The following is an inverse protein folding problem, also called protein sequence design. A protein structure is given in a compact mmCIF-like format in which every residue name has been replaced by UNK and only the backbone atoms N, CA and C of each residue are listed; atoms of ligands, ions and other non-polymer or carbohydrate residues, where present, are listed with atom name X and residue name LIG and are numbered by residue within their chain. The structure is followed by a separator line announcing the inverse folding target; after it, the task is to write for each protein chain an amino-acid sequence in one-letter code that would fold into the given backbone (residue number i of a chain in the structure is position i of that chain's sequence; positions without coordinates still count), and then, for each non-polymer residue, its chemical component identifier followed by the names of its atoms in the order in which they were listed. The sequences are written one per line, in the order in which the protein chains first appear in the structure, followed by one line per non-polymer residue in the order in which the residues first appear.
data_IF_984072433917
#
_entry.id   IF_984072433917
#
_cell.length_a   1.000
_cell.length_b   1.000
_cell.length_c   1.000
_cell.angle_alpha   90.00
_cell.angle_beta   90.00
_cell.angle_gamma   90.00
#
_symmetry.space_group_name_H-M   'P 1'
#
loop_
_entity.id
_entity.type
_entity.pdbx_description
1 polymer ?
#
# COMPACT_ATOMS: atom_id res chain seq x y z
N UNK A 1 -58.44 -9.53 4.02
CA UNK A 1 -57.45 -9.62 4.89
C UNK A 1 -55.99 -9.56 4.08
N UNK A 2 -55.45 -8.34 3.65
CA UNK A 2 -54.34 -7.83 2.80
C UNK A 2 -53.23 -6.97 3.49
N UNK A 3 -52.58 -7.77 4.32
CA UNK A 3 -51.33 -6.95 4.66
C UNK A 3 -50.66 -8.06 5.93
N UNK A 4 -49.18 -8.46 5.22
CA UNK A 4 -48.48 -8.57 5.86
C UNK A 4 -47.14 -9.49 4.68
N UNK A 5 -46.51 -8.37 4.34
CA UNK A 5 -45.26 -8.78 3.30
C UNK A 5 -44.74 -7.70 3.22
N UNK A 6 -44.37 -6.52 3.63
CA UNK A 6 -43.42 -5.14 3.31
C UNK A 6 -43.08 -5.25 4.31
N UNK A 7 -42.47 -6.17 5.13
CA UNK A 7 -41.21 -5.70 6.27
C UNK A 7 -40.01 -6.68 6.10
N UNK A 8 -40.16 -7.60 5.75
CA UNK A 8 -38.64 -8.89 5.64
C UNK A 8 -37.54 -8.21 4.50
N UNK A 9 -37.92 -7.59 3.31
CA UNK A 9 -37.06 -7.21 2.40
C UNK A 9 -36.50 -5.94 2.85
N UNK A 10 -36.89 -5.48 3.24
CA UNK A 10 -36.05 -3.61 3.61
C UNK A 10 -35.29 -4.26 4.55
N UNK A 11 -35.50 -5.05 5.52
CA UNK A 11 -34.40 -5.24 6.71
C UNK A 11 -33.20 -5.89 5.85
N UNK A 12 -33.37 -6.65 5.37
CA UNK A 12 -31.98 -7.20 5.08
C UNK A 12 -31.51 -6.32 3.55
N UNK A 13 -32.10 -5.76 3.21
CA UNK A 13 -31.13 -4.24 2.82
C UNK A 13 -29.92 -3.58 2.99
N UNK A 14 -30.67 -3.19 4.35
CA UNK A 14 -29.88 -2.27 5.59
C UNK A 14 -28.81 -2.73 6.04
N UNK A 15 -28.21 -3.59 5.68
CA UNK A 15 -27.70 -4.53 6.74
C UNK A 15 -26.28 -5.27 6.03
N UNK A 16 -26.28 -4.82 4.52
CA UNK A 16 -24.73 -5.25 4.04
C UNK A 16 -23.98 -3.75 4.41
N UNK A 17 -23.44 -4.09 5.09
CA UNK A 17 -21.98 -3.84 5.23
C UNK A 17 -21.40 -3.71 4.66
N UNK A 18 -21.20 -3.61 3.01
CA UNK A 18 -19.95 -3.84 2.02
C UNK A 18 -18.98 -3.18 3.16
N UNK A 19 -18.70 -4.02 4.08
CA UNK A 19 -16.44 -4.06 3.89
C UNK A 19 -16.04 -4.36 2.88
N UNK A 20 -16.26 -3.09 1.70
CA UNK A 20 -15.05 -3.07 0.83
C UNK A 20 -13.83 -2.98 0.98
N UNK A 21 -12.98 -4.13 1.03
CA UNK A 21 -11.80 -4.20 1.10
C UNK A 21 -10.98 -3.90 -0.19
N UNK A 22 -10.27 -2.18 -0.13
CA UNK A 22 -9.51 -1.62 -1.47
C UNK A 22 -8.32 -2.71 -1.56
N UNK A 23 -8.19 -3.25 -2.46
CA UNK A 23 -6.23 -3.33 -3.12
C UNK A 23 -5.74 -2.09 -3.38
N UNK A 24 -4.83 -2.04 -3.00
CA UNK A 24 -3.91 -1.19 -3.69
C UNK A 24 -2.06 -1.84 -3.78
N UNK A 25 -1.33 -1.37 -4.25
CA UNK A 25 0.06 -1.97 -4.45
C UNK A 25 0.82 -0.51 -3.71
N UNK A 26 2.07 -1.54 -3.48
CA UNK A 26 3.17 -1.06 -2.44
C UNK A 26 4.39 -1.18 -3.10
N UNK A 27 4.96 -0.54 -3.97
CA UNK A 27 6.50 -0.95 -4.03
C UNK A 27 7.63 0.00 -3.95
N UNK A 28 8.82 -1.00 -3.52
CA UNK A 28 10.14 -0.14 -3.15
C UNK A 28 11.10 -0.57 -4.54
N UNK A 29 11.32 0.55 -5.19
CA UNK A 29 12.19 0.64 -6.17
C UNK A 29 13.65 0.78 -5.92
N UNK A 30 14.43 -0.44 -6.35
CA UNK A 30 15.85 -0.47 -6.26
C UNK A 30 16.41 0.20 -7.18
N UNK A 31 17.88 1.26 -6.85
CA UNK A 31 19.34 1.26 -7.25
C UNK A 31 20.42 1.38 -6.41
N UNK A 32 21.52 0.78 -6.85
CA UNK A 32 22.48 0.80 -5.69
C UNK A 32 22.40 1.32 -4.59
N UNK A 33 21.74 0.22 -4.00
CA UNK A 33 21.43 0.36 -2.52
C UNK A 33 20.59 0.95 -1.76
N UNK A 34 19.76 1.86 -2.92
CA UNK A 34 18.72 2.53 -2.38
C UNK A 34 17.19 2.14 -3.01
N UNK A 35 16.36 3.02 -1.80
CA UNK A 35 15.52 2.90 -1.89
C UNK A 35 14.50 4.18 -2.83
N UNK A 36 13.86 4.17 -3.90
CA UNK A 36 13.07 5.35 -4.11
C UNK A 36 11.82 5.54 -3.87
N UNK A 37 11.85 6.32 -2.74
CA UNK A 37 11.08 6.94 -1.84
C UNK A 37 10.34 7.99 -2.41
N UNK A 38 8.63 8.14 -1.86
CA UNK A 38 7.53 9.33 -2.36
C UNK A 38 7.70 9.96 -0.52
N UNK A 39 8.04 11.42 -0.39
CA UNK A 39 7.57 12.28 0.59
C UNK A 39 6.39 12.93 0.48
N UNK A 40 5.17 12.12 0.91
CA UNK A 40 4.40 12.97 0.85
C UNK A 40 3.79 14.40 0.75
N UNK A 41 3.93 15.42 0.44
CA UNK A 41 3.82 16.89 0.45
C UNK A 41 2.71 17.23 0.13
N UNK A 42 2.52 17.09 -0.70
CA UNK A 42 2.23 17.98 -1.85
C UNK A 42 0.14 17.92 -1.78
N UNK A 43 -0.16 16.95 -0.97
CA UNK A 43 -2.41 17.05 -0.65
C UNK A 43 -2.39 17.06 0.30
N UNK A 44 -2.86 18.08 1.06
CA UNK A 44 -3.81 18.34 1.84
C UNK A 44 -4.44 17.19 2.78
N UNK A 45 -5.22 17.18 2.36
CA UNK A 45 -5.73 16.16 2.95
C UNK A 45 -5.73 14.43 2.33
N UNK A 46 -4.44 13.99 3.02
CA UNK A 46 -4.03 12.83 2.65
C UNK A 46 -3.24 12.54 4.06
N UNK A 47 -3.81 10.96 4.45
CA UNK A 47 -3.77 10.57 5.87
C UNK A 47 -2.15 10.21 5.56
N UNK A 48 -1.15 10.12 4.63
CA UNK A 48 0.00 9.89 4.09
C UNK A 48 1.01 10.87 4.36
N UNK A 49 0.17 12.21 4.99
CA UNK A 49 1.06 13.75 4.27
C UNK A 49 2.21 13.71 5.71
N UNK A 50 3.38 14.23 5.11
CA UNK A 50 4.68 14.11 6.25
C UNK A 50 5.25 13.07 6.05
N UNK A 51 4.99 12.00 5.61
CA UNK A 51 5.29 10.34 5.50
C UNK A 51 6.12 9.91 4.04
N UNK A 52 6.66 9.21 4.85
CA UNK A 52 7.49 8.65 3.07
C UNK A 52 7.14 7.40 2.88
N UNK A 53 6.84 7.06 1.63
CA UNK A 53 6.05 5.38 1.40
C UNK A 53 6.89 4.98 0.08
N UNK A 54 6.46 4.05 -0.31
CA UNK A 54 6.86 3.18 -1.71
C UNK A 54 5.85 3.99 -2.73
N UNK A 55 6.14 3.45 -3.82
CA UNK A 55 5.24 4.00 -5.03
C UNK A 55 4.06 3.22 -5.11
N UNK A 56 3.04 3.62 -5.30
CA UNK A 56 1.67 3.11 -5.55
C UNK A 56 0.12 3.34 -4.89
N UNK A 57 -0.75 2.65 -5.23
CA UNK A 57 -1.57 3.32 -4.92
C UNK A 57 -3.12 2.19 -5.19
N UNK A 58 -4.39 3.13 -5.60
CA UNK A 58 -5.39 1.98 -5.15
C UNK A 58 -5.59 1.63 -6.65
N UNK A 59 -5.92 0.06 -6.27
CA UNK A 59 -6.34 -0.72 -7.92
C UNK A 59 -7.65 0.20 -8.59
N UNK A 60 -7.79 0.41 -10.25
CA UNK A 60 -9.06 1.24 -10.38
C UNK A 60 -9.53 -0.27 -11.34
N UNK A 61 -10.64 -0.25 -11.35
CA UNK A 61 -11.84 -1.03 -12.11
C UNK A 61 -11.50 -2.60 -11.80
N UNK A 62 -11.11 -3.55 -12.81
CA UNK A 62 -10.64 -4.69 -12.54
C UNK A 62 -9.45 -5.02 -12.68
N UNK A 63 -8.35 -3.84 -11.97
CA UNK A 63 -6.89 -4.27 -12.28
C UNK A 63 -6.32 -5.61 -11.55
N UNK A 64 -5.04 -6.30 -11.72
CA UNK A 64 -4.53 -7.28 -11.49
C UNK A 64 -3.82 -6.07 -10.05
N UNK A 65 -2.79 -7.04 -9.54
CA UNK A 65 -1.94 -6.34 -8.56
C UNK A 65 -0.78 -5.75 -9.14
N UNK A 66 -0.50 -6.93 -10.49
CA UNK A 66 0.43 -6.02 -11.22
C UNK A 66 0.42 -5.05 -12.41
N UNK A 67 -1.08 -5.07 -12.65
CA UNK A 67 -1.39 -4.47 -13.60
C UNK A 67 -1.69 -1.99 -12.54
N UNK A 68 -2.38 -2.84 -11.50
CA UNK A 68 -2.18 -1.23 -10.33
C UNK A 68 -0.68 -1.13 -10.62
N UNK A 69 0.15 -1.88 -10.22
CA UNK A 69 1.82 -1.73 -9.78
C UNK A 69 2.56 -0.70 -11.08
N UNK A 70 2.40 -1.41 -12.45
CA UNK A 70 2.66 -1.23 -13.56
C UNK A 70 2.38 0.50 -13.90
N UNK A 71 0.69 0.69 -13.76
CA UNK A 71 0.03 1.84 -14.26
C UNK A 71 0.82 2.67 -13.36
N UNK A 72 0.52 2.61 -11.65
CA UNK A 72 0.88 3.23 -10.30
C UNK A 72 2.46 3.82 -11.06
N UNK A 73 3.20 3.13 -11.05
CA UNK A 73 5.12 3.29 -11.36
C UNK A 73 5.05 4.46 -12.08
N UNK A 74 4.67 3.91 -13.44
CA UNK A 74 4.66 4.79 -15.00
C UNK A 74 3.96 6.04 -14.22
N UNK A 75 2.75 6.52 -13.43
CA UNK A 75 2.46 7.50 -13.41
C UNK A 75 2.95 8.33 -12.59
N UNK A 76 3.05 8.00 -10.78
CA UNK A 76 4.10 8.64 -9.77
C UNK A 76 5.63 8.69 -10.28
N UNK A 77 6.35 8.32 -11.17
CA UNK A 77 7.66 7.99 -11.01
C UNK A 77 8.19 8.58 -12.67
N UNK A 78 7.21 7.98 -13.80
CA UNK A 78 7.76 7.87 -14.91
C UNK A 78 8.54 6.69 -15.61
N UNK A 79 8.90 6.07 -14.43
CA UNK A 79 9.66 4.65 -14.87
C UNK A 79 8.65 3.57 -15.27
N UNK A 80 9.39 2.79 -16.16
CA UNK A 80 8.33 1.67 -16.65
C UNK A 80 9.49 0.41 -15.95
N UNK A 81 8.75 -0.74 -14.89
CA UNK A 81 9.43 -1.25 -14.20
C UNK A 81 9.80 -2.58 -15.34
N UNK A 82 10.45 -3.23 -15.49
CA UNK A 82 11.26 -4.11 -16.24
C UNK A 82 10.83 -5.79 -15.09
N UNK A 83 11.80 -6.06 -14.14
CA UNK A 83 11.66 -6.64 -13.10
C UNK A 83 11.38 -5.86 -11.90
N UNK A 84 10.17 -7.48 -11.46
CA UNK A 84 9.38 -6.77 -10.60
C UNK A 84 9.57 -8.34 -9.51
N UNK A 85 9.34 -8.22 -8.33
CA UNK A 85 8.78 -9.60 -7.28
C UNK A 85 7.81 -8.88 -6.33
N UNK A 86 6.97 -9.66 -6.71
CA UNK A 86 5.68 -9.70 -5.43
C UNK A 86 6.07 -10.44 -3.87
N UNK A 87 6.78 -9.92 -3.34
CA UNK A 87 6.94 -10.11 -1.91
C UNK A 87 5.90 -10.35 -0.63
N UNK A 88 4.68 -9.99 -0.87
CA UNK A 88 3.92 -10.18 0.62
C UNK A 88 2.26 -9.14 0.44
N UNK A 89 1.27 -9.83 0.85
CA UNK A 89 0.34 -9.03 1.46
C UNK A 89 -0.01 -8.54 2.57
N UNK A 90 -0.68 -7.31 3.06
CA UNK A 90 -0.28 -6.65 3.98
C UNK A 90 -2.03 -6.37 4.23
N UNK A 91 -2.71 -6.50 5.09
CA UNK A 91 -3.88 -6.24 5.57
C UNK A 91 -4.05 -5.47 6.09
N UNK A 92 -4.04 -3.82 6.04
CA UNK A 92 -4.25 -2.73 6.82
C UNK A 92 -5.78 -2.63 7.21
N UNK A 93 -5.73 -2.32 8.57
CA UNK A 93 -7.24 -1.52 9.11
C UNK A 93 -7.06 -0.56 10.06
N UNK A 94 -7.38 0.40 9.87
CA UNK A 94 -7.64 1.62 10.47
C UNK A 94 -9.30 1.98 10.79
N UNK A 95 -9.50 2.86 12.16
CA UNK A 95 -10.48 3.48 12.18
C UNK A 95 -11.11 4.50 11.69
N UNK A 96 -9.81 5.48 11.10
CA UNK A 96 -9.90 6.38 10.24
C UNK A 96 -10.24 6.12 8.02
N UNK A 97 -10.05 4.97 8.32
CA UNK A 97 -10.21 4.85 6.74
C UNK A 97 -10.71 3.43 6.31
N UNK A 98 -11.28 2.65 4.99
CA UNK A 98 -11.59 1.48 4.94
C UNK A 98 -10.65 0.68 4.82
N UNK A 99 -10.89 -0.83 5.26
CA UNK A 99 -9.61 -1.55 5.08
C UNK A 99 -8.72 -1.87 3.87
N UNK A 100 -7.65 -2.12 3.68
CA UNK A 100 -7.16 -2.18 2.26
C UNK A 100 -6.05 -3.16 2.66
N UNK A 101 -5.81 -3.93 1.27
CA UNK A 101 -5.23 -5.25 0.99
C UNK A 101 -3.96 -5.16 -0.04
N UNK A 102 -3.00 -4.38 0.47
CA UNK A 102 -1.89 -4.06 0.48
C UNK A 102 -0.60 -4.96 -0.51
N UNK A 103 -0.89 -5.36 -1.71
CA UNK A 103 -0.08 -6.04 -2.70
C UNK A 103 1.34 -5.45 -2.50
N UNK A 104 2.58 -5.54 -1.29
CA UNK A 104 3.99 -5.50 -1.34
C UNK A 104 4.80 -5.91 -2.22
N UNK A 105 5.52 -5.09 -3.52
CA UNK A 105 6.52 -5.77 -4.53
C UNK A 105 7.77 -4.99 -4.20
N UNK A 106 8.79 -5.26 -4.28
CA UNK A 106 10.27 -5.10 -4.88
C UNK A 106 10.01 -4.66 -6.20
N UNK A 107 10.87 -3.99 -7.04
CA UNK A 107 11.46 -4.06 -7.98
C UNK A 107 13.28 -3.87 -8.34
N UNK A 108 13.48 -4.19 -9.19
CA UNK A 108 15.33 -3.80 -9.07
C UNK A 108 15.75 -3.47 -10.68
N UNK A 109 15.18 -3.19 -11.52
CA UNK A 109 15.26 -3.01 -13.10
C UNK A 109 13.89 -2.60 -13.78
N UNK A 110 14.40 -1.50 -14.58
CA UNK A 110 13.43 -0.44 -15.37
C UNK A 110 14.09 0.51 -16.31
N UNK A 111 12.89 0.59 -16.93
CA UNK A 111 13.01 1.67 -18.08
C UNK A 111 13.08 3.09 -17.79
N UNK A 112 13.43 4.56 -18.18
CA UNK A 112 13.57 5.63 -18.15
C UNK A 112 14.21 6.67 -16.49
N UNK A 113 13.47 7.01 -17.01
CA UNK A 113 13.87 8.68 -15.96
C UNK A 113 13.01 9.34 -14.73
N UNK A 114 13.47 9.05 -13.82
CA UNK A 114 12.28 9.84 -12.58
C UNK A 114 11.80 10.79 -12.78
N UNK A 115 10.69 11.34 -13.16
CA UNK A 115 9.78 12.14 -13.26
C UNK A 115 9.29 13.26 -11.83
N UNK A 116 8.95 14.18 -12.28
CA UNK A 116 8.16 14.92 -11.02
C UNK A 116 7.08 14.14 -10.50
N UNK A 117 6.28 14.02 -9.25
CA UNK A 117 5.63 13.55 -8.85
C UNK A 117 4.30 14.61 -8.10
N UNK A 118 3.18 14.50 -8.32
CA UNK A 118 2.17 15.52 -8.30
C UNK A 118 1.65 15.28 -7.23
N UNK A 119 1.81 13.83 -6.38
CA UNK A 119 1.60 13.61 -4.96
C UNK A 119 2.71 13.94 -3.36
N UNK A 120 4.18 14.27 -4.01
CA UNK A 120 5.52 14.72 -3.39
C UNK A 120 6.22 14.66 -4.01
N UNK A 121 7.62 14.64 -3.47
CA UNK A 121 9.06 14.52 -3.61
C UNK A 121 9.68 13.35 -3.75
N UNK A 122 9.92 12.77 -4.53
CA UNK A 122 10.85 11.53 -4.94
C UNK A 122 12.33 11.71 -4.83
N UNK A 123 12.59 10.63 -3.81
CA UNK A 123 13.93 11.09 -3.80
C UNK A 123 14.79 9.35 -3.35
N UNK A 124 15.76 9.26 -4.34
CA UNK A 124 16.43 7.88 -3.50
C UNK A 124 17.06 8.06 -2.07
N UNK A 125 16.86 7.11 -1.69
CA UNK A 125 17.16 6.85 -0.04
C UNK A 125 17.89 5.82 0.14
N UNK A 126 19.04 5.72 1.00
CA UNK A 126 19.79 4.39 1.39
C UNK A 126 19.47 3.66 1.89
N UNK A 127 18.93 1.84 1.96
CA UNK A 127 18.48 1.46 2.85
C UNK A 127 18.66 1.57 4.01
N UNK A 128 20.13 1.76 4.23
CA UNK A 128 20.60 1.93 5.89
C UNK A 128 20.23 3.28 6.73
N UNK A 129 19.48 3.99 5.67
CA UNK A 129 18.55 5.15 6.54
C UNK A 129 17.18 4.88 6.77
N UNK A 130 16.41 3.56 5.98
CA UNK A 130 14.89 3.67 5.70
C UNK A 130 14.47 3.76 6.43
N UNK A 131 14.58 3.04 7.57
CA UNK A 131 13.77 2.76 9.05
C UNK A 131 14.31 4.18 9.55
N UNK A 132 14.61 5.54 9.85
CA UNK A 132 14.66 6.52 10.20
C UNK A 132 13.46 7.38 9.92
N UNK A 133 12.93 7.02 8.83
CA UNK A 133 12.48 7.94 7.74
C UNK A 133 10.93 8.20 8.84
N UNK A 134 10.45 9.19 8.86
CA UNK A 134 8.68 9.27 9.41
C UNK A 134 7.88 8.35 8.06
N UNK A 135 7.34 7.21 8.73
CA UNK A 135 6.52 6.28 7.90
C UNK A 135 5.44 6.06 8.84
N UNK A 136 4.62 5.22 8.64
CA UNK A 136 3.45 4.58 9.99
C UNK A 136 4.39 3.52 10.35
N UNK A 137 3.95 3.42 11.66
CA UNK A 137 5.05 2.39 12.37
C UNK A 137 4.82 0.90 12.27
N UNK A 138 3.51 0.82 11.24
CA UNK A 138 3.95 -0.73 11.07
C UNK A 138 4.60 -0.71 9.52
N UNK A 139 4.84 0.17 8.96
CA UNK A 139 6.05 -0.19 7.69
C UNK A 139 7.29 -0.18 8.36
N UNK A 140 8.00 0.20 9.01
CA UNK A 140 9.16 -0.86 9.93
C UNK A 140 8.92 -2.77 9.85
N UNK A 141 7.44 -2.88 10.15
CA UNK A 141 7.48 -4.60 10.29
C UNK A 141 7.95 -5.04 8.53
N UNK A 142 7.47 -4.40 7.15
CA UNK A 142 7.99 -5.43 6.72
C UNK A 142 8.85 -4.49 5.78
N UNK A 143 9.31 -3.07 6.04
CA UNK A 143 10.48 -2.48 5.81
C UNK A 143 12.04 -3.62 5.95
N UNK A 144 11.89 -4.39 7.51
CA UNK A 144 12.71 -4.92 8.38
C UNK A 144 12.87 -6.10 7.46
N UNK A 145 11.88 -6.89 6.63
CA UNK A 145 11.65 -8.12 6.01
C UNK A 145 12.17 -7.48 4.64
N UNK A 146 12.13 -6.65 4.07
CA UNK A 146 13.14 -6.21 2.85
C UNK A 146 14.25 -6.15 2.61
N UNK A 147 14.66 -5.41 3.62
CA UNK A 147 16.23 -4.98 4.16
C UNK A 147 16.83 -6.40 4.56
N UNK A 148 16.24 -7.69 5.20
CA UNK A 148 17.15 -8.63 5.06
C UNK A 148 16.85 -9.83 4.08
N UNK A 149 17.93 -10.86 4.54
CA UNK A 149 17.94 -11.41 3.57
C UNK A 149 16.66 -12.45 3.18
N UNK A 150 15.46 -12.33 3.44
CA UNK A 150 14.03 -13.12 3.69
C UNK A 150 13.52 -13.08 2.58
N UNK A 151 13.17 -14.38 1.91
CA UNK A 151 13.00 -14.60 0.39
C UNK A 151 11.27 -15.32 0.09
N UNK A 152 11.20 -15.55 1.60
CA UNK A 152 9.68 -15.96 1.74
C UNK A 152 8.40 -15.30 1.15
N UNK A 153 7.47 -15.42 1.16
CA UNK A 153 6.38 -14.56 0.84
C UNK A 153 5.84 -14.93 1.72
N UNK A 154 4.81 -13.61 2.34
CA UNK A 154 4.40 -13.53 4.15
C UNK A 154 3.22 -12.39 3.48
N UNK A 155 2.50 -12.67 4.63
CA UNK A 155 1.37 -12.17 4.82
C UNK A 155 1.59 -11.23 6.54
N UNK A 156 0.97 -10.11 6.55
CA UNK A 156 0.93 -9.09 7.37
C UNK A 156 -0.40 -8.90 8.04
N UNK A 157 -0.66 -8.97 9.27
CA UNK A 157 -2.25 -7.84 9.29
C UNK A 157 -1.53 -6.66 10.59
N UNK A 158 -2.04 -5.10 10.12
CA UNK A 158 -1.78 -4.16 10.96
C UNK A 158 -2.87 -3.60 11.10
N UNK A 159 -2.73 -3.54 11.98
CA UNK A 159 -4.39 -2.72 13.04
C UNK A 159 -3.78 -1.39 13.48
N UNK A 160 -4.39 -0.67 13.29
CA UNK A 160 -4.37 0.78 13.91
C UNK A 160 -5.43 1.36 14.83
N UNK A 161 -5.10 2.29 15.77
CA UNK A 161 -6.42 3.03 16.32
C UNK A 161 -5.70 4.44 16.26
N UNK A 162 -6.37 5.57 15.61
CA UNK A 162 -5.60 6.75 15.04
C UNK A 162 -4.32 6.09 14.39
N UNK A 163 -3.27 6.97 14.50
CA UNK A 163 -1.87 7.01 13.97
C UNK A 163 -1.27 5.76 14.94
N UNK A 164 -1.82 5.15 15.91
CA UNK A 164 -0.93 3.98 16.79
C UNK A 164 -1.66 2.71 16.39
N UNK A 165 -0.74 1.63 16.27
CA UNK A 165 -0.51 0.37 15.72
C UNK A 165 -0.54 -0.65 17.09
N UNK A 166 -1.78 -0.98 16.94
CA UNK A 166 -2.25 -1.59 18.13
C UNK A 166 -2.01 -3.23 18.16
N UNK A 167 -1.99 -4.11 16.55
CA UNK A 167 -2.09 -5.56 16.17
C UNK A 167 -1.12 -4.95 15.07
N UNK A 168 -0.45 -6.36 15.34
CA UNK A 168 0.93 -6.62 14.47
C UNK A 168 0.90 -8.67 14.34
N UNK A 169 0.06 -9.05 13.12
CA UNK A 169 0.67 -9.85 13.01
C UNK A 169 1.34 -10.61 11.51
N UNK A 170 2.24 -11.36 11.42
CA UNK A 170 3.62 -11.65 10.14
C UNK A 170 3.35 -13.43 10.15
N UNK A 171 2.92 -14.36 9.21
CA UNK A 171 2.92 -15.09 8.44
C UNK A 171 3.84 -15.02 7.16
N UNK A 172 4.77 -16.99 7.06
CA UNK A 172 5.73 -16.53 6.18
C UNK A 172 4.95 -18.24 5.75
N UNK A 173 5.50 -18.26 4.37
CA UNK A 173 4.99 -19.53 3.30
C UNK A 173 6.36 -19.85 2.30
#
# INVERSE_FOLDING_TARGET
DRSVSRGLGDVYKRQIWRLTMKMTTLCYIEKDNNYLMLHRTKKENDINKGKWIGVGGHAEGCETPEECLLREAKEETGLTLTAYRFRGLITFISDECEPELMCLFTANDYDGEVSICDEGDLCWVSKDKILELPTWEGDAVFLKLLLSDEQRFFTIKLRYEGDKLIEKNVQFY
#
